data_IF_453740470596
#
_entry.id   IF_453740470596
#
_cell.length_a   1.000
_cell.length_b   1.000
_cell.length_c   1.000
_cell.angle_alpha   90.00
_cell.angle_beta   90.00
_cell.angle_gamma   90.00
#
_symmetry.space_group_name_H-M   'P 1'
#
loop_
_entity.id
_entity.type
_entity.pdbx_description
1 polymer ?
#
# COMPACT_ATOMS: atom_id res chain seq x y z
N UNK A 1 63.81 -27.21 -17.85
CA UNK A 1 63.59 -25.45 -17.75
C UNK A 1 62.45 -25.25 -18.59
N UNK A 2 61.15 -24.95 -17.74
CA UNK A 2 60.45 -24.48 -17.85
C UNK A 2 60.24 -23.91 -19.07
N UNK A 3 59.69 -23.26 -20.14
CA UNK A 3 59.01 -21.87 -20.38
C UNK A 3 57.90 -21.98 -21.41
N UNK A 4 56.34 -21.34 -20.89
CA UNK A 4 55.65 -20.96 -22.02
C UNK A 4 55.55 -19.59 -22.29
N UNK A 5 54.90 -19.65 -23.34
CA UNK A 5 54.74 -18.33 -24.15
C UNK A 5 52.90 -18.06 -24.27
N UNK A 6 52.50 -17.06 -23.88
CA UNK A 6 51.31 -16.72 -23.60
C UNK A 6 50.83 -15.78 -24.45
N UNK A 7 49.62 -16.36 -25.43
CA UNK A 7 48.82 -15.50 -26.23
C UNK A 7 47.59 -15.24 -26.25
N UNK A 8 47.30 -13.91 -25.62
CA UNK A 8 46.71 -12.99 -26.09
C UNK A 8 45.03 -13.47 -26.22
N UNK A 9 43.75 -13.07 -25.14
CA UNK A 9 42.62 -12.17 -26.04
C UNK A 9 41.50 -11.66 -24.71
N UNK A 10 41.63 -10.41 -24.37
CA UNK A 10 39.96 -10.06 -23.84
C UNK A 10 39.47 -8.83 -24.98
N UNK A 11 38.32 -9.45 -25.22
CA UNK A 11 37.57 -8.47 -26.29
C UNK A 11 36.05 -8.43 -26.48
N UNK A 12 35.43 -9.53 -25.40
CA UNK A 12 34.16 -9.67 -25.33
C UNK A 12 33.16 -9.48 -23.90
N UNK A 13 33.99 -8.80 -22.93
CA UNK A 13 33.26 -8.84 -21.59
C UNK A 13 32.81 -7.03 -21.73
N UNK A 14 33.21 -6.18 -22.78
CA UNK A 14 33.01 -4.59 -22.92
C UNK A 14 31.14 -4.71 -22.95
N UNK A 15 30.77 -5.51 -23.97
CA UNK A 15 29.11 -5.09 -24.17
C UNK A 15 27.86 -5.79 -23.08
N UNK A 16 28.48 -6.44 -22.20
CA UNK A 16 27.05 -6.31 -20.54
C UNK A 16 27.45 -5.69 -19.66
N UNK A 17 28.51 -4.66 -19.65
CA UNK A 17 28.93 -4.45 -18.68
C UNK A 17 28.29 -2.50 -19.13
N UNK A 18 28.28 -2.16 -20.57
CA UNK A 18 27.58 -1.02 -21.14
C UNK A 18 26.22 -1.27 -21.21
N UNK A 19 25.17 -2.43 -21.09
CA UNK A 19 23.79 -2.53 -21.41
C UNK A 19 23.32 -2.55 -19.24
N UNK A 20 24.38 -3.05 -18.25
CA UNK A 20 23.96 -2.78 -17.02
C UNK A 20 24.53 -1.13 -16.79
N UNK A 21 24.69 -0.35 -16.80
CA UNK A 21 25.31 0.85 -17.08
C UNK A 21 24.25 1.89 -17.08
N UNK A 22 23.72 1.36 -18.45
CA UNK A 22 22.24 2.43 -18.73
C UNK A 22 21.00 1.78 -18.14
N UNK A 23 20.89 0.12 -17.86
CA UNK A 23 19.74 -0.05 -17.17
C UNK A 23 19.72 1.04 -15.20
N UNK A 24 20.53 0.98 -15.12
CA UNK A 24 20.87 2.21 -13.82
C UNK A 24 20.61 3.41 -13.70
N UNK A 25 20.09 3.89 -15.19
CA UNK A 25 19.85 5.50 -15.18
C UNK A 25 18.27 5.16 -15.44
N UNK A 26 18.09 3.73 -15.80
CA UNK A 26 16.42 3.93 -16.00
C UNK A 26 15.34 3.92 -14.84
N UNK A 27 16.35 3.85 -13.56
CA UNK A 27 15.08 3.52 -12.28
C UNK A 27 15.19 4.73 -11.61
N UNK A 28 15.71 5.93 -11.89
CA UNK A 28 15.65 7.40 -10.99
C UNK A 28 14.37 7.73 -11.84
N UNK A 29 13.38 7.35 -11.96
CA UNK A 29 12.10 8.06 -11.69
C UNK A 29 12.25 8.77 -10.31
N UNK A 30 12.20 10.32 -10.41
CA UNK A 30 11.94 10.85 -9.65
C UNK A 30 10.49 11.18 -8.69
N UNK A 31 10.35 10.26 -8.17
CA UNK A 31 9.16 10.40 -7.34
C UNK A 31 9.89 11.41 -5.94
N UNK A 32 9.43 12.45 -6.23
CA UNK A 32 9.35 13.43 -5.08
C UNK A 32 8.21 13.27 -4.60
N UNK A 33 8.41 11.98 -3.54
CA UNK A 33 6.99 12.08 -2.30
C UNK A 33 7.71 11.57 -1.06
N UNK A 34 8.96 11.63 -1.14
CA UNK A 34 10.01 11.23 0.06
C UNK A 34 8.95 12.40 1.61
N UNK A 35 8.01 11.68 2.11
CA UNK A 35 7.78 12.36 3.17
C UNK A 35 8.42 11.75 4.60
N UNK A 36 9.27 12.83 5.27
CA UNK A 36 9.77 12.56 5.98
C UNK A 36 9.64 12.06 7.51
N UNK A 37 10.35 10.70 7.22
CA UNK A 37 9.89 9.92 8.42
C UNK A 37 9.50 10.25 9.82
N UNK A 38 9.95 11.68 9.76
CA UNK A 38 9.52 12.34 11.18
C UNK A 38 8.46 13.16 11.45
N UNK A 39 7.62 13.43 10.29
CA UNK A 39 6.27 13.73 10.19
C UNK A 39 5.52 13.30 10.46
N UNK A 40 4.97 13.11 11.78
CA UNK A 40 3.58 12.16 11.95
C UNK A 40 2.81 12.17 11.12
N UNK A 41 2.08 11.61 10.59
CA UNK A 41 1.13 11.16 9.73
C UNK A 41 -0.27 11.45 10.73
N UNK A 42 -0.62 12.40 10.37
CA UNK A 42 -1.79 12.95 11.46
C UNK A 42 -3.20 11.46 11.11
N UNK A 43 -3.23 10.80 12.14
CA UNK A 43 -3.93 9.66 11.77
C UNK A 43 -4.24 8.79 13.17
N UNK A 44 -5.00 7.42 12.69
CA UNK A 44 -5.37 7.08 14.36
C UNK A 44 -4.91 5.69 14.42
N UNK A 45 -3.66 5.39 15.46
CA UNK A 45 -3.20 4.30 15.60
C UNK A 45 -4.01 3.06 16.23
N UNK A 46 -4.43 2.29 15.79
CA UNK A 46 -5.25 1.07 16.73
C UNK A 46 -4.33 0.19 16.74
N UNK A 47 -4.65 -0.41 18.15
CA UNK A 47 -4.09 -1.61 18.77
C UNK A 47 -5.01 -2.33 19.20
N UNK A 48 -4.98 -3.66 18.61
CA UNK A 48 -6.41 -5.04 18.66
C UNK A 48 -5.30 -5.52 19.17
N UNK A 49 -5.59 -6.75 20.87
CA UNK A 49 -5.04 -7.19 21.26
C UNK A 49 -5.42 -8.55 20.69
N UNK A 50 -4.25 -9.12 20.68
CA UNK A 50 -4.46 -10.62 19.89
C UNK A 50 -5.06 -11.73 20.36
N UNK A 51 -5.11 -11.81 21.99
CA UNK A 51 -5.50 -12.26 22.22
C UNK A 51 -6.95 -12.42 22.56
N UNK A 52 -7.90 -11.28 22.96
CA UNK A 52 -8.90 -11.24 23.49
C UNK A 52 -10.21 -10.44 22.66
N UNK A 53 -9.10 -9.86 21.38
CA UNK A 53 -9.87 -9.12 20.51
C UNK A 53 -10.22 -7.17 21.26
N UNK A 54 -9.81 -7.34 22.21
CA UNK A 54 -10.13 -5.53 22.92
C UNK A 54 -9.14 -4.56 21.89
N UNK A 55 -10.01 -3.27 21.93
CA UNK A 55 -8.78 -2.49 20.55
C UNK A 55 -9.22 -1.31 21.81
N UNK A 56 -7.60 -0.56 21.38
CA UNK A 56 -7.22 0.79 21.69
C UNK A 56 -6.86 1.57 20.60
N UNK A 57 -7.59 2.86 21.03
CA UNK A 57 -7.31 4.25 19.94
C UNK A 57 -6.28 4.93 19.96
N UNK A 58 -5.56 5.54 19.15
CA UNK A 58 -4.30 6.57 20.11
C UNK A 58 -4.11 7.29 18.85
N UNK A 59 -5.13 8.49 18.51
CA UNK A 59 -5.33 9.66 17.55
C UNK A 59 -3.96 10.93 17.48
N UNK A 60 -3.92 11.42 18.82
CA UNK A 60 -2.82 12.46 19.14
C UNK A 60 -1.90 12.57 20.06
N UNK A 61 -1.33 10.79 20.11
CA UNK A 61 -0.77 10.49 21.40
C UNK A 61 -0.03 8.89 21.16
N UNK A 62 1.42 8.76 21.19
CA UNK A 62 1.53 7.44 21.20
C UNK A 62 1.44 6.48 22.61
N UNK A 63 0.96 4.81 21.73
CA UNK A 63 0.61 4.55 22.78
C UNK A 63 1.95 4.11 24.02
N UNK A 64 1.38 3.96 25.63
CA UNK A 64 2.34 3.86 26.47
C UNK A 64 3.10 3.00 26.21
N UNK A 65 4.30 2.90 26.55
CA UNK A 65 5.98 1.95 26.38
C UNK A 65 4.88 1.09 27.63
N UNK A 66 4.81 -0.35 27.08
CA UNK A 66 5.00 -1.52 28.09
C UNK A 66 3.40 -1.94 28.08
N UNK A 67 2.30 -1.04 27.49
CA UNK A 67 0.75 -1.06 27.29
C UNK A 67 0.89 -2.74 27.61
N UNK A 68 -0.44 -3.34 28.28
CA UNK A 68 -0.99 -4.31 28.79
C UNK A 68 -2.53 -4.39 28.38
N UNK A 69 -2.78 -5.27 28.08
CA UNK A 69 -4.40 -5.54 27.82
C UNK A 69 -4.80 -5.70 28.96
N UNK A 70 -6.08 -4.35 29.54
CA UNK A 70 -6.60 -4.36 30.49
C UNK A 70 -8.47 -6.02 30.59
N UNK A 71 -8.24 -6.53 30.04
CA UNK A 71 -9.07 -7.51 29.86
C UNK A 71 -8.19 -8.86 29.48
N UNK A 72 -7.22 -8.97 29.44
CA UNK A 72 -6.75 -10.53 29.59
C UNK A 72 -5.22 -10.74 30.10
N UNK A 73 -4.66 -9.22 30.29
CA UNK A 73 -3.16 -9.22 30.90
C UNK A 73 -2.37 -9.59 29.62
N UNK A 74 -2.46 -9.79 28.60
CA UNK A 74 -1.79 -9.68 27.20
C UNK A 74 -0.99 -8.81 26.96
N UNK A 75 0.51 -8.86 26.30
CA UNK A 75 1.18 -7.45 26.29
C UNK A 75 1.51 -7.43 24.50
N UNK A 76 0.71 -8.75 23.78
CA UNK A 76 0.54 -8.82 22.52
C UNK A 76 -0.44 -7.97 21.70
N UNK A 77 0.46 -6.74 20.54
CA UNK A 77 -0.92 -6.39 19.68
C UNK A 77 -0.74 -5.95 18.39
N UNK A 78 -1.75 -6.43 17.68
CA UNK A 78 -1.50 -5.98 16.42
C UNK A 78 -1.87 -4.74 15.80
N UNK A 79 -1.20 -3.69 15.28
CA UNK A 79 -1.29 -2.66 14.66
C UNK A 79 -1.66 -2.18 13.42
N UNK A 80 -2.46 -1.37 13.82
CA UNK A 80 -3.29 -0.60 12.28
C UNK A 80 -3.11 1.17 12.30
N UNK A 81 -2.29 1.51 11.25
CA UNK A 81 -2.47 2.94 11.39
C UNK A 81 -3.65 3.89 10.06
N UNK A 82 -4.47 4.55 10.73
CA UNK A 82 -5.23 5.03 9.30
C UNK A 82 -4.89 6.28 9.48
N UNK A 83 -4.45 6.95 8.46
CA UNK A 83 -3.99 8.52 8.18
C UNK A 83 -5.47 9.03 8.08
N UNK A 84 -5.49 9.92 8.43
CA UNK A 84 -7.37 11.57 8.55
C UNK A 84 -7.04 11.78 7.07
N UNK A 85 -6.23 11.88 5.92
CA UNK A 85 -6.38 12.38 4.95
C UNK A 85 -4.90 11.62 3.74
N UNK A 86 -5.90 11.27 3.09
CA UNK A 86 -5.39 10.21 2.01
C UNK A 86 -6.01 10.55 0.76
N UNK A 87 -4.96 11.49 0.24
CA UNK A 87 -5.75 11.93 -1.03
C UNK A 87 -6.02 10.75 -2.41
N UNK A 88 -5.21 9.79 -2.26
CA UNK A 88 -5.34 7.93 -3.28
C UNK A 88 -6.52 8.08 -2.65
N UNK A 89 -6.75 7.44 -1.90
CA UNK A 89 -7.86 6.50 -1.16
C UNK A 89 -9.46 7.73 -1.68
N UNK A 90 -9.31 8.51 -1.23
CA UNK A 90 -10.23 9.39 -1.70
C UNK A 90 -10.27 9.93 -3.24
N UNK A 91 -9.37 10.06 -4.50
CA UNK A 91 -9.30 9.42 -5.45
C UNK A 91 -9.80 8.05 -6.27
N UNK A 92 -9.33 7.15 -5.23
CA UNK A 92 -10.12 5.72 -5.60
C UNK A 92 -11.39 5.97 -5.35
N UNK A 93 -11.76 6.25 -3.79
CA UNK A 93 -13.17 6.39 -3.78
C UNK A 93 -14.28 7.19 -4.72
N UNK A 94 -14.09 8.49 -4.50
CA UNK A 94 -14.73 9.40 -6.17
C UNK A 94 -14.73 8.87 -7.29
N UNK A 95 -13.93 7.35 -7.82
CA UNK A 95 -13.66 7.00 -9.55
C UNK A 95 -14.32 5.98 -9.20
N UNK A 96 -14.65 5.16 -8.35
CA UNK A 96 -15.35 3.83 -7.90
C UNK A 96 -16.13 3.97 -7.45
N UNK A 97 -17.04 5.25 -6.64
CA UNK A 97 -18.56 4.79 -6.12
C UNK A 97 -19.26 4.72 -6.83
N UNK A 98 -19.96 4.18 -6.63
CA UNK A 98 -21.50 3.55 -7.29
C UNK A 98 -22.57 4.94 -6.89
N UNK A 99 -23.48 5.13 -7.96
CA UNK A 99 -24.01 6.22 -7.86
C UNK A 99 -24.97 5.49 -7.43
N UNK A 100 -25.92 5.82 -5.90
CA UNK A 100 -26.58 5.78 -4.66
C UNK A 100 -28.11 6.20 -4.77
N UNK A 101 -28.18 7.50 -5.30
CA UNK A 101 -28.92 7.98 -5.97
C UNK A 101 -30.12 7.17 -6.35
N UNK A 102 -31.54 7.38 -5.41
CA UNK A 102 -32.54 6.91 -5.09
C UNK A 102 -33.66 7.56 -6.35
N UNK A 103 -33.40 8.54 -6.52
CA UNK A 103 -34.26 9.74 -7.58
C UNK A 103 -33.27 9.66 -9.08
N UNK A 104 -31.92 8.78 -9.02
CA UNK A 104 -31.59 8.82 -10.58
C UNK A 104 -31.79 7.82 -11.41
N UNK A 105 -32.26 8.58 -12.75
CA UNK A 105 -33.20 7.76 -13.61
C UNK A 105 -32.25 6.23 -14.42
N UNK A 106 -31.32 6.37 -14.67
CA UNK A 106 -30.73 5.72 -14.68
C UNK A 106 -30.38 4.08 -14.06
N UNK A 107 -30.92 4.56 -12.72
CA UNK A 107 -31.26 3.48 -11.97
C UNK A 107 -31.90 2.51 -11.74
N UNK A 108 -33.18 3.21 -12.29
CA UNK A 108 -34.75 2.92 -12.31
C UNK A 108 -34.73 2.17 -12.99
N UNK A 109 -36.04 0.77 -12.57
CA UNK A 109 -36.38 -0.52 -13.51
C UNK A 109 -37.05 -0.23 -13.56
N UNK A 110 -37.43 -0.40 -15.05
CA UNK A 110 -38.82 -0.56 -15.31
C UNK A 110 -40.03 -1.61 -15.35
N UNK A 111 -41.32 -1.18 -15.54
CA UNK A 111 -42.34 -1.92 -15.54
C UNK A 111 -41.70 -2.65 -16.23
N UNK A 112 -41.08 -2.82 -17.63
CA UNK A 112 -40.64 -3.75 -18.34
C UNK A 112 -39.78 -5.22 -18.29
N UNK A 113 -38.94 -4.12 -17.51
CA UNK A 113 -37.14 -4.69 -17.19
C UNK A 113 -38.25 -5.60 -16.12
N UNK A 114 -39.12 -5.55 -15.37
CA UNK A 114 -39.87 -6.78 -14.21
C UNK A 114 -39.95 -7.29 -14.49
N UNK A 115 -41.13 -7.50 -16.10
CA UNK A 115 -41.64 -8.74 -16.41
C UNK A 115 -40.93 -9.80 -17.24
N UNK A 116 -39.74 -9.22 -17.76
CA UNK A 116 -39.19 -9.75 -18.63
C UNK A 116 -37.98 -10.80 -17.46
N UNK A 117 -37.32 -10.11 -16.73
CA UNK A 117 -37.34 -10.82 -15.73
C UNK A 117 -38.13 -12.14 -14.87
N UNK A 118 -39.13 -12.26 -15.03
CA UNK A 118 -40.29 -13.10 -14.65
C UNK A 118 -40.63 -14.37 -15.02
N UNK A 119 -39.91 -14.03 -17.00
CA UNK A 119 -40.04 -14.64 -17.91
C UNK A 119 -38.44 -15.73 -17.98
N UNK A 120 -37.78 -16.04 -17.10
CA UNK A 120 -36.85 -16.76 -16.95
C UNK A 120 -36.86 -18.37 -16.63
#
# INVERSE_FOLDING_TARGET
MREDTPQDRPAEESSLAGLRAAQSRATTSEDTGGADPHEPAQGVLTLICFTCGKEYFFEDQEPPEGLTCEKCGSTVFRSFFSPEDDEVAQDFEDSTARDLDPDDPEGDATAGDIADLNRL
#
